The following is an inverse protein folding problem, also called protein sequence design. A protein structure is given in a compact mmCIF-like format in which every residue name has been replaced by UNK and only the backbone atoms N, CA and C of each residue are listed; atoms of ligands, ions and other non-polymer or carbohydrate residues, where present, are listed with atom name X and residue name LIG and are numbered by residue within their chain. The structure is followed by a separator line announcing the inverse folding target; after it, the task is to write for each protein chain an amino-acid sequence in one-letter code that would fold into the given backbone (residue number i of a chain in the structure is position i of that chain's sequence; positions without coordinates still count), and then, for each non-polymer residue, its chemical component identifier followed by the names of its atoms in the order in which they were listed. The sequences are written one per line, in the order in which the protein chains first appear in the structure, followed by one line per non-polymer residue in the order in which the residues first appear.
data_IF_119749106210
#
_entry.id   IF_119749106210
#
_cell.length_a   1.000
_cell.length_b   1.000
_cell.length_c   1.000
_cell.angle_alpha   90.00
_cell.angle_beta   90.00
_cell.angle_gamma   90.00
#
_symmetry.space_group_name_H-M   'P 1'
#
loop_
_entity.id
_entity.type
_entity.pdbx_description
1 polymer ?
#
# COMPACT_ATOMS: atom_id res chain seq x y z
N UNK A 1 14.14 -18.74 23.84
CA UNK A 1 13.90 -18.13 22.68
C UNK A 1 13.65 -16.23 22.84
N UNK A 2 14.05 -15.73 22.07
CA UNK A 2 13.69 -14.34 21.94
C UNK A 2 12.15 -14.74 21.08
N UNK A 3 11.56 -13.47 21.15
CA UNK A 3 10.39 -13.32 20.48
C UNK A 3 11.02 -12.90 18.70
N UNK A 4 10.02 -13.49 17.69
CA UNK A 4 10.85 -13.73 16.49
C UNK A 4 10.99 -11.97 16.27
N UNK A 5 11.61 -10.95 16.05
CA UNK A 5 12.12 -9.63 15.41
C UNK A 5 11.38 -9.08 14.63
N UNK A 6 9.49 -9.22 14.63
CA UNK A 6 8.80 -8.30 13.60
C UNK A 6 8.43 -6.88 13.68
N UNK A 7 9.04 -6.11 14.24
CA UNK A 7 8.80 -5.02 14.88
C UNK A 7 9.30 -3.96 13.72
N UNK A 8 10.17 -3.84 12.87
CA UNK A 8 10.60 -3.45 12.06
C UNK A 8 9.56 -3.75 10.63
N UNK A 9 8.88 -4.73 10.24
CA UNK A 9 7.88 -5.04 9.22
C UNK A 9 6.36 -4.77 10.13
N UNK A 10 6.21 -4.21 11.22
CA UNK A 10 4.82 -3.96 11.97
C UNK A 10 4.98 -2.68 11.95
N UNK A 11 5.78 -2.02 11.69
CA UNK A 11 6.03 -0.65 12.07
C UNK A 11 5.63 -0.19 10.37
N UNK A 12 6.19 -1.14 9.26
CA UNK A 12 6.06 -0.39 7.93
C UNK A 12 4.46 -1.20 7.35
N UNK A 13 4.06 -2.22 7.84
CA UNK A 13 2.42 -2.08 7.87
C UNK A 13 2.19 -1.31 8.24
N UNK A 14 1.81 -0.64 9.40
CA UNK A 14 1.04 0.27 9.88
C UNK A 14 1.62 1.65 9.50
N UNK A 15 2.84 2.26 8.56
CA UNK A 15 2.67 3.23 7.92
C UNK A 15 2.17 2.97 6.43
N UNK A 16 1.94 1.67 5.94
CA UNK A 16 1.37 1.39 4.62
C UNK A 16 -0.30 1.45 5.21
N UNK A 17 -0.84 1.22 5.85
CA UNK A 17 -2.19 1.16 6.42
C UNK A 17 -2.86 2.64 6.22
N UNK A 18 -1.80 3.55 7.09
CA UNK A 18 -2.60 4.95 6.92
C UNK A 18 -1.96 5.38 5.50
N UNK A 19 -1.16 4.68 4.71
CA UNK A 19 -1.07 5.65 3.37
C UNK A 19 -2.68 4.81 2.91
N UNK A 20 -3.00 3.91 3.05
CA UNK A 20 -4.17 3.08 2.45
C UNK A 20 -5.29 4.04 3.27
N UNK A 21 -5.55 4.83 4.16
CA UNK A 21 -6.19 5.56 4.61
C UNK A 21 -6.51 7.00 4.38
N UNK A 22 -4.90 7.72 4.22
CA UNK A 22 -5.68 8.49 3.59
C UNK A 22 -5.68 8.49 2.30
N UNK A 23 -5.30 7.99 1.07
CA UNK A 23 -5.85 7.58 -0.34
C UNK A 23 -7.32 7.15 0.01
N UNK A 24 -8.08 7.07 1.00
CA UNK A 24 -9.45 6.64 0.96
C UNK A 24 -9.99 7.82 1.61
N UNK A 25 -9.64 9.05 2.04
CA UNK A 25 -9.84 9.98 2.64
C UNK A 25 -9.60 11.38 1.32
N UNK A 26 -8.80 10.82 0.16
CA UNK A 26 -8.43 11.30 -1.08
C UNK A 26 -7.02 12.10 -1.22
N UNK A 27 -6.36 12.37 -0.07
CA UNK A 27 -5.19 12.55 0.35
C UNK A 27 -3.82 12.56 -0.15
N UNK A 28 -3.54 13.78 -1.04
CA UNK A 28 -2.16 13.78 -1.91
C UNK A 28 -1.02 13.02 -1.46
N UNK A 29 -0.86 13.03 0.40
CA UNK A 29 0.92 12.93 0.61
C UNK A 29 0.91 11.43 0.22
N UNK A 30 0.12 10.44 0.18
CA UNK A 30 0.68 9.70 -0.13
C UNK A 30 1.25 8.74 -1.56
N UNK A 31 0.85 9.32 -2.35
CA UNK A 31 0.82 9.58 -3.87
C UNK A 31 3.06 9.46 -4.22
N UNK A 32 3.29 8.78 -4.88
CA UNK A 32 4.47 8.93 -5.85
C UNK A 32 4.28 10.40 -6.67
N UNK A 33 5.71 10.82 -6.88
CA UNK A 33 5.91 11.96 -7.88
C UNK A 33 5.87 11.85 -9.42
N UNK A 34 5.06 10.35 -9.51
CA UNK A 34 4.84 10.16 -10.64
C UNK A 34 3.41 9.70 -10.98
N UNK A 35 2.51 9.33 -9.56
CA UNK A 35 1.00 9.48 -9.61
C UNK A 35 0.54 10.89 -9.20
N UNK A 36 1.10 11.63 -8.32
CA UNK A 36 0.41 13.49 -8.28
C UNK A 36 1.10 14.00 -9.87
N UNK A 37 2.00 13.70 -10.49
CA UNK A 37 2.32 14.56 -12.08
C UNK A 37 0.86 14.28 -12.80
N UNK A 38 0.56 12.70 -12.51
CA UNK A 38 -0.78 12.18 -13.44
C UNK A 38 -2.39 13.04 -13.33
N UNK A 39 -2.09 12.46 -11.32
CA UNK A 39 -3.53 13.66 -10.64
C UNK A 39 -3.50 15.40 -11.21
N UNK A 40 -2.21 15.57 -11.21
CA UNK A 40 -1.98 16.91 -11.71
C UNK A 40 -2.49 17.19 -13.26
N UNK A 41 -2.13 16.34 -14.18
CA UNK A 41 -2.28 16.59 -15.91
C UNK A 41 -4.04 16.55 -15.75
N UNK A 42 -4.58 15.56 -14.86
CA UNK A 42 -6.40 15.31 -15.42
C UNK A 42 -6.81 16.43 -14.78
N UNK A 43 -6.39 17.11 -13.55
CA UNK A 43 -7.44 18.20 -13.43
C UNK A 43 -7.21 19.06 -13.87
N UNK A 44 -5.56 19.48 -14.55
CA UNK A 44 -5.18 20.94 -15.49
C UNK A 44 -6.47 20.46 -17.01
N UNK A 45 -6.31 19.10 -17.50
CA UNK A 45 -6.96 19.05 -18.98
C UNK A 45 -8.50 18.88 -18.31
N UNK A 46 -8.67 18.71 -17.71
CA UNK A 46 -10.42 18.84 -17.15
C UNK A 46 -10.64 20.15 -17.35
N UNK A 47 -10.29 21.29 -16.30
CA UNK A 47 -10.34 22.59 -16.41
C UNK A 47 -10.29 23.20 -17.22
N UNK A 48 -8.88 22.92 -18.51
CA UNK A 48 -8.55 23.57 -19.89
C UNK A 48 -10.13 23.24 -20.83
N UNK A 49 -10.52 21.73 -20.62
CA UNK A 49 -11.74 21.46 -21.54
C UNK A 49 -13.18 22.22 -20.49
N UNK A 50 -13.69 22.75 -19.62
CA UNK A 50 -14.14 23.30 -19.16
C UNK A 50 -14.56 24.90 -19.73
N UNK A 51 -12.80 25.26 -19.54
CA UNK A 51 -12.99 26.53 -20.30
C UNK A 51 -13.21 26.87 -21.72
N UNK A 52 -13.04 25.58 -22.39
CA UNK A 52 -13.84 25.61 -23.71
C UNK A 52 -15.30 25.18 -24.07
N UNK A 53 -15.62 24.63 -22.74
CA UNK A 53 -17.07 24.60 -22.58
C UNK A 53 -17.31 22.80 -23.03
N UNK A 54 -16.31 21.94 -23.12
CA UNK A 54 -15.90 20.53 -23.46
C UNK A 54 -16.41 19.77 -22.33
N UNK A 55 -16.58 18.70 -22.56
CA UNK A 55 -17.04 17.45 -21.60
C UNK A 55 -15.69 17.26 -20.99
N UNK A 56 -15.65 17.03 -19.49
CA UNK A 56 -14.48 16.26 -18.40
C UNK A 56 -14.38 14.94 -18.27
N UNK A 57 -15.26 14.11 -19.59
CA UNK A 57 -15.50 12.82 -18.44
C UNK A 57 -13.96 12.09 -18.60
N UNK A 58 -13.21 12.23 -19.72
CA UNK A 58 -11.72 11.63 -19.64
C UNK A 58 -11.01 12.09 -19.02
N UNK A 59 -10.55 13.65 -18.37
CA UNK A 59 -10.31 13.79 -17.44
C UNK A 59 -10.48 13.11 -15.77
N UNK A 60 -11.51 13.06 -16.07
CA UNK A 60 -12.83 12.45 -14.63
C UNK A 60 -12.04 11.19 -14.41
N UNK A 61 -12.23 10.38 -16.09
CA UNK A 61 -11.35 8.80 -15.96
C UNK A 61 -10.39 8.45 -15.80
N UNK A 62 -9.61 9.43 -16.18
CA UNK A 62 -8.25 9.89 -15.88
C UNK A 62 -7.71 9.18 -14.53
N UNK A 63 -8.24 10.39 -13.60
CA UNK A 63 -8.29 10.66 -12.47
C UNK A 63 -8.60 9.33 -11.59
N UNK A 64 -9.93 8.79 -11.36
CA UNK A 64 -10.27 7.72 -11.22
C UNK A 64 -9.22 6.18 -11.53
N UNK A 65 -9.03 6.23 -12.66
CA UNK A 65 -7.90 5.51 -12.86
C UNK A 65 -6.37 5.50 -11.68
N UNK A 66 -6.51 6.70 -11.69
CA UNK A 66 -4.82 7.22 -10.88
C UNK A 66 -5.28 6.36 -9.52
N UNK A 67 -6.34 7.07 -8.90
CA UNK A 67 -6.96 6.78 -7.45
C UNK A 67 -7.00 4.67 -7.57
N UNK A 68 -6.97 4.75 -8.10
CA UNK A 68 -7.44 2.85 -8.07
C UNK A 68 -6.03 2.47 -8.42
N UNK A 69 -5.37 2.31 -8.80
CA UNK A 69 -4.02 2.43 -9.61
C UNK A 69 -3.31 2.37 -8.18
N UNK A 70 -3.13 3.69 -7.38
CA UNK A 70 -2.51 4.00 -5.87
C UNK A 70 -3.11 2.79 -5.25
N UNK A 71 -4.72 2.22 -5.15
CA UNK A 71 -5.18 1.95 -4.11
C UNK A 71 -5.01 0.45 -4.26
N UNK A 72 -4.19 -0.21 -5.64
CA UNK A 72 -4.06 -1.45 -5.68
C UNK A 72 -2.38 -1.58 -5.41
N UNK A 73 -1.92 -1.13 -5.77
CA UNK A 73 -0.59 -0.91 -5.21
C UNK A 73 -0.09 -1.14 -3.93
N UNK A 74 -0.64 0.22 -3.10
CA UNK A 74 -0.46 0.12 -1.65
C UNK A 74 -1.28 -1.39 -0.76
N UNK A 75 -2.15 -1.89 -1.70
CA UNK A 75 -2.96 -3.24 -1.14
C UNK A 75 -2.28 -4.29 -1.15
N UNK A 76 -0.88 -3.92 -2.38
CA UNK A 76 -0.30 -5.14 -2.85
C UNK A 76 1.08 -5.20 -1.93
N UNK A 77 1.67 -4.40 -1.65
CA UNK A 77 2.86 -3.21 -0.85
C UNK A 77 2.06 -4.00 0.69
N UNK A 78 1.13 -4.05 1.16
CA UNK A 78 0.73 -4.60 2.38
C UNK A 78 0.58 -5.92 2.26
N UNK A 79 -0.11 -6.87 1.48
CA UNK A 79 -0.31 -7.67 1.41
C UNK A 79 1.58 -8.66 1.46
N UNK A 80 2.57 -8.13 0.35
CA UNK A 80 3.89 -8.84 0.57
C UNK A 80 4.73 -8.35 1.97
N UNK A 81 4.31 -7.28 2.65
CA UNK A 81 4.42 -7.70 3.94
C UNK A 81 4.30 -7.94 5.38
N UNK A 82 3.04 -8.42 4.81
CA UNK A 82 2.26 -9.36 5.62
C UNK A 82 2.64 -10.82 5.47
N UNK A 83 2.77 -10.83 4.69
CA UNK A 83 3.41 -12.05 4.13
C UNK A 83 4.92 -12.39 4.60
N UNK A 84 5.55 -11.76 4.07
CA UNK A 84 7.29 -11.81 5.00
C UNK A 84 6.81 -11.86 6.46
N UNK A 85 5.97 -11.10 7.05
CA UNK A 85 5.93 -11.30 8.67
C UNK A 85 5.33 -12.51 9.04
N UNK A 86 4.20 -12.98 8.10
CA UNK A 86 4.16 -14.70 8.27
C UNK A 86 5.07 -15.68 8.16
N UNK A 87 6.18 -15.55 7.38
CA UNK A 87 7.26 -15.59 7.04
C UNK A 87 8.23 -16.36 8.51
N UNK A 88 8.51 -15.27 9.04
CA UNK A 88 9.07 -15.00 10.01
C UNK A 88 8.60 -15.76 11.28
N UNK A 89 7.24 -15.52 11.55
CA UNK A 89 6.76 -16.57 12.30
C UNK A 89 6.54 -18.00 12.01
N UNK A 90 6.38 -18.17 10.98
CA UNK A 90 5.90 -19.59 10.88
C UNK A 90 7.48 -20.45 11.09
N UNK A 91 8.63 -19.53 10.39
CA UNK A 91 10.10 -19.98 10.88
C UNK A 91 10.60 -19.83 12.40
N UNK A 92 9.97 -19.33 13.30
CA UNK A 92 9.81 -19.18 14.50
C UNK A 92 9.40 -20.27 15.28
N UNK A 93 8.13 -20.82 14.59
CA UNK A 93 7.35 -21.42 15.40
C UNK A 93 7.86 -23.43 15.13
N UNK A 94 8.10 -23.18 14.03
CA UNK A 94 9.23 -24.51 13.31
C UNK A 94 10.43 -24.78 14.35
N UNK A 95 11.10 -23.36 14.33
CA UNK A 95 12.42 -23.53 14.92
C UNK A 95 11.68 -24.51 16.59
N UNK A 96 11.04 -23.74 17.11
CA UNK A 96 10.31 -24.14 18.56
C UNK A 96 9.99 -25.29 18.53
N UNK A 97 9.82 -25.90 17.60
CA UNK A 97 8.68 -27.25 17.32
C UNK A 97 10.06 -28.24 17.35
N UNK A 98 11.17 -27.73 16.93
CA UNK A 98 12.33 -28.92 16.41
C UNK A 98 13.04 -29.18 17.68
N UNK A 99 13.16 -27.96 18.84
CA UNK A 99 14.05 -28.17 19.81
C UNK A 99 12.58 -28.55 20.81
N UNK A 100 11.44 -28.98 20.85
CA UNK A 100 11.23 -29.52 21.56
C UNK A 100 10.98 -30.86 21.06
N UNK A 101 10.99 -31.32 20.13
CA UNK A 101 11.34 -32.66 19.49
C UNK A 101 12.78 -33.26 20.15
N UNK A 102 13.60 -32.78 20.31
CA UNK A 102 14.77 -33.14 20.57
C UNK A 102 15.40 -32.85 22.03
N UNK A 103 14.27 -32.28 22.99
CA UNK A 103 14.02 -32.53 24.81
C UNK A 103 13.28 -33.50 24.95
N UNK A 104 13.15 -34.75 24.81
CA UNK A 104 11.53 -35.30 25.42
C UNK A 104 11.99 -36.41 25.54
N UNK A 105 14.01 -37.00 25.18
CA UNK A 105 14.16 -38.39 25.87
C UNK A 105 15.20 -37.67 27.20
#
# INVERSE_FOLDING_TARGET
MGKPNTRRLDKEIQRTQRKIEAVQNEEMWPLTGQERRQVARAVIGGSYRVTRGKSTGRAERALENVWNAVQIRLTTELTALESERQRIVTEAANAKAAKKSSGWF
#
